data_IF_837853124646
#
_entry.id   IF_837853124646
#
_cell.length_a   1.000
_cell.length_b   1.000
_cell.length_c   1.000
_cell.angle_alpha   90.00
_cell.angle_beta   90.00
_cell.angle_gamma   90.00
#
_symmetry.space_group_name_H-M   'P 1'
#
loop_
_entity.id
_entity.type
_entity.pdbx_description
1 polymer ?
#
# COMPACT_ATOMS: atom_id res chain seq x y z
N UNK A 1 -13.77 17.23 12.49
CA UNK A 1 -13.71 16.24 12.17
C UNK A 1 -14.54 15.31 11.35
N UNK A 2 -15.49 15.39 11.80
CA UNK A 2 -16.54 14.52 11.26
C UNK A 2 -16.94 14.51 9.98
N UNK A 3 -17.13 16.23 10.02
CA UNK A 3 -17.62 16.80 8.86
C UNK A 3 -16.74 16.24 7.42
N UNK A 4 -15.42 16.31 7.53
CA UNK A 4 -14.36 15.18 6.86
C UNK A 4 -13.94 14.21 6.67
N UNK A 5 -14.43 13.73 7.80
CA UNK A 5 -14.72 11.77 7.44
C UNK A 5 -15.81 11.81 6.63
N UNK A 6 -17.26 12.45 6.72
CA UNK A 6 -18.15 12.14 6.07
C UNK A 6 -17.74 12.23 4.62
N UNK A 7 -16.86 13.42 4.18
CA UNK A 7 -16.23 13.77 2.55
C UNK A 7 -15.25 12.83 2.06
N UNK A 8 -14.52 12.14 2.93
CA UNK A 8 -13.41 10.80 2.60
C UNK A 8 -14.68 9.18 2.42
N UNK A 9 -15.48 9.29 3.03
CA UNK A 9 -16.06 8.37 3.31
C UNK A 9 -17.03 8.24 1.68
N UNK A 10 -17.91 9.74 2.00
CA UNK A 10 -18.16 9.31 0.50
C UNK A 10 -17.60 9.35 -1.26
N UNK A 11 -16.29 9.64 -1.06
CA UNK A 11 -15.37 9.78 -1.97
C UNK A 11 -14.75 8.23 -2.08
N UNK A 12 -14.63 7.77 -1.47
CA UNK A 12 -14.22 6.48 -1.02
C UNK A 12 -15.29 5.42 -1.65
N UNK A 13 -16.86 5.71 -1.58
CA UNK A 13 -17.96 4.70 -1.87
C UNK A 13 -17.81 5.30 -2.78
N UNK A 14 -18.09 6.19 -3.88
CA UNK A 14 -17.89 6.43 -5.00
C UNK A 14 -17.13 5.86 -6.03
N UNK A 15 -15.68 6.06 -5.44
CA UNK A 15 -14.67 5.70 -6.41
C UNK A 15 -14.45 3.99 -6.31
N UNK A 16 -14.35 3.72 -4.82
CA UNK A 16 -13.64 2.26 -5.14
C UNK A 16 -14.79 0.81 -4.18
N UNK A 17 -16.13 1.21 -3.97
CA UNK A 17 -17.07 0.90 -4.32
C UNK A 17 -18.73 0.60 -5.17
N UNK A 18 -18.55 1.48 -6.02
CA UNK A 18 -19.56 2.05 -6.90
C UNK A 18 -19.20 2.03 -7.96
N UNK A 19 -19.41 1.05 -8.94
CA UNK A 19 -21.14 0.29 -8.61
C UNK A 19 -19.96 -1.21 -7.76
N UNK A 20 -21.37 -1.73 -6.85
CA UNK A 20 -20.35 -2.73 -6.01
C UNK A 20 -19.98 -3.94 -7.00
N UNK A 21 -20.76 -3.99 -8.46
CA UNK A 21 -20.06 -5.68 -8.83
C UNK A 21 -18.53 -4.72 -9.21
N UNK A 22 -18.37 -3.79 -9.79
CA UNK A 22 -17.16 -3.31 -10.36
C UNK A 22 -16.72 -2.15 -10.41
N UNK A 23 -15.66 -1.35 -9.32
CA UNK A 23 -16.20 -0.07 -9.21
C UNK A 23 -15.30 0.51 -10.82
N UNK A 24 -16.23 1.56 -10.83
CA UNK A 24 -15.80 2.63 -12.02
C UNK A 24 -14.51 2.75 -12.35
N UNK A 25 -13.49 3.42 -11.05
CA UNK A 25 -12.37 3.65 -11.03
C UNK A 25 -11.19 2.39 -11.78
N UNK A 26 -11.87 1.00 -11.23
CA UNK A 26 -11.10 0.04 -11.89
C UNK A 26 -10.87 0.08 -13.46
N UNK A 27 -12.62 0.03 -13.72
CA UNK A 27 -12.67 0.31 -15.58
C UNK A 27 -12.06 1.63 -15.88
N UNK A 28 -12.25 2.69 -15.19
CA UNK A 28 -11.23 3.50 -15.94
C UNK A 28 -9.40 3.48 -15.70
N UNK A 29 -9.28 3.23 -14.42
CA UNK A 29 -7.44 2.73 -14.68
C UNK A 29 -6.85 1.61 -15.57
N UNK A 30 -7.59 0.41 -15.46
CA UNK A 30 -7.81 -0.68 -16.25
C UNK A 30 -7.03 -0.55 -17.97
N UNK A 31 -9.02 -0.04 -18.23
CA UNK A 31 -9.51 0.47 -19.47
C UNK A 31 -8.20 1.18 -19.94
N UNK A 32 -8.15 2.55 -19.07
CA UNK A 32 -7.14 3.32 -20.08
C UNK A 32 -5.91 2.92 -20.00
N UNK A 33 -5.13 2.05 -19.23
CA UNK A 33 -3.90 1.29 -19.48
C UNK A 33 -3.51 0.41 -20.70
N UNK A 34 -5.27 -0.58 -20.77
CA UNK A 34 -5.48 -1.33 -21.94
C UNK A 34 -5.39 -0.18 -23.19
N UNK A 35 -6.45 0.65 -23.30
CA UNK A 35 -6.46 1.12 -24.62
C UNK A 35 -5.10 1.73 -25.12
N UNK A 36 -4.09 2.37 -23.76
CA UNK A 36 -3.03 3.48 -24.15
C UNK A 36 -2.31 2.14 -24.56
N UNK A 37 -2.03 1.22 -24.41
CA UNK A 37 -1.30 0.04 -24.08
C UNK A 37 -1.74 -0.56 -26.03
N UNK A 38 -2.88 -0.57 -26.17
CA UNK A 38 -2.85 -0.41 -27.51
C UNK A 38 -2.74 0.62 -28.72
N UNK A 39 -3.19 1.71 -28.34
CA UNK A 39 -3.32 2.86 -29.03
C UNK A 39 -1.00 3.19 -29.14
N UNK A 40 -0.69 2.70 -28.26
CA UNK A 40 1.10 3.27 -28.62
C UNK A 40 1.64 1.95 -29.11
N UNK A 41 0.87 0.84 -29.39
CA UNK A 41 1.28 -0.42 -30.15
C UNK A 41 1.90 -1.48 -29.37
N UNK A 42 2.01 -1.21 -27.88
CA UNK A 42 2.65 -2.24 -27.31
C UNK A 42 3.75 -1.76 -26.99
N UNK A 43 4.00 -0.45 -26.62
CA UNK A 43 5.54 0.33 -26.46
C UNK A 43 6.39 -0.41 -25.04
N UNK A 44 5.59 -0.79 -24.25
CA UNK A 44 6.47 -1.32 -22.61
C UNK A 44 7.30 -2.44 -22.92
N UNK A 45 6.38 -3.27 -24.28
CA UNK A 45 7.30 -4.53 -25.01
C UNK A 45 8.73 -4.03 -25.62
N UNK A 46 8.13 -3.22 -26.56
CA UNK A 46 8.75 -3.22 -27.82
C UNK A 46 10.19 -1.97 -27.72
N UNK A 47 9.87 -1.41 -26.83
CA UNK A 47 11.13 -0.02 -26.13
C UNK A 47 11.53 -0.19 -25.40
N UNK A 48 11.76 -1.18 -24.01
CA UNK A 48 12.08 -1.71 -22.79
C UNK A 48 13.82 -1.63 -22.87
N UNK A 49 14.24 -1.91 -23.88
CA UNK A 49 15.30 -2.29 -24.30
C UNK A 49 16.18 -0.65 -24.22
N UNK A 50 15.51 0.32 -25.12
CA UNK A 50 15.50 1.70 -25.39
C UNK A 50 15.71 2.50 -23.94
N UNK A 51 14.41 2.12 -23.15
CA UNK A 51 14.44 2.62 -21.79
C UNK A 51 15.51 2.38 -21.19
N UNK A 52 16.15 1.16 -20.93
CA UNK A 52 17.31 0.77 -20.33
C UNK A 52 18.72 1.84 -20.83
N UNK A 53 18.71 1.65 -21.67
CA UNK A 53 19.77 2.18 -22.70
C UNK A 53 19.44 3.91 -22.81
N UNK A 54 18.77 4.34 -22.00
CA UNK A 54 18.40 5.67 -21.41
C UNK A 54 18.59 5.93 -19.81
N UNK A 55 18.56 5.30 -19.59
CA UNK A 55 18.85 5.34 -18.05
C UNK A 55 20.41 4.91 -17.82
N UNK A 56 20.70 4.02 -18.61
CA UNK A 56 22.68 3.75 -17.90
C UNK A 56 23.54 5.15 -19.00
N UNK A 57 22.65 5.92 -19.72
CA UNK A 57 23.17 7.34 -19.65
C UNK A 57 23.61 7.57 -21.03
N UNK A 58 23.41 6.54 -22.41
CA UNK A 58 23.83 6.49 -23.50
C UNK A 58 23.61 7.76 -24.04
N UNK A 59 22.36 8.45 -24.01
CA UNK A 59 21.95 9.41 -24.25
C UNK A 59 21.76 11.00 -23.32
N UNK A 60 22.41 10.70 -22.51
CA UNK A 60 22.92 11.50 -21.50
C UNK A 60 23.85 12.62 -21.98
N UNK A 61 23.25 14.10 -22.30
CA UNK A 61 23.77 15.23 -22.65
C UNK A 61 24.09 16.34 -21.27
N UNK A 62 24.97 17.00 -20.63
CA UNK A 62 25.15 17.91 -20.13
C UNK A 62 24.26 18.69 -19.99
N UNK A 63 24.20 19.57 -21.60
CA UNK A 63 23.87 20.52 -21.69
C UNK A 63 22.31 20.42 -22.05
N UNK A 64 21.68 19.16 -22.17
CA UNK A 64 20.14 19.46 -22.03
C UNK A 64 19.84 19.99 -20.51
N UNK A 65 18.52 20.67 -21.60
CA UNK A 65 17.71 21.61 -19.92
C UNK A 65 17.01 20.58 -18.82
N UNK A 66 17.32 20.86 -17.41
CA UNK A 66 16.78 20.03 -16.38
C UNK A 66 17.91 20.05 -15.55
N UNK A 67 17.12 19.33 -14.66
CA UNK A 67 17.80 19.60 -13.03
C UNK A 67 18.53 18.30 -12.51
N UNK A 68 18.05 17.34 -13.02
CA UNK A 68 19.06 15.62 -12.72
C UNK A 68 18.90 15.14 -14.23
N UNK A 69 19.85 14.25 -13.97
CA UNK A 69 19.67 12.85 -15.28
C UNK A 69 18.94 11.95 -15.12
N UNK A 70 18.35 10.79 -16.23
CA UNK A 70 17.37 9.58 -16.31
C UNK A 70 17.50 8.35 -15.49
N UNK A 71 18.26 8.87 -14.77
CA UNK A 71 18.65 7.58 -13.26
C UNK A 71 18.42 8.23 -12.31
N UNK A 72 18.76 9.79 -11.90
CA UNK A 72 18.41 10.40 -10.35
C UNK A 72 17.07 10.50 -10.72
N UNK A 73 16.22 10.68 -11.74
CA UNK A 73 14.43 11.08 -12.04
C UNK A 73 14.01 10.02 -11.80
N UNK A 74 14.73 8.50 -12.36
CA UNK A 74 13.91 7.54 -12.16
C UNK A 74 14.11 6.80 -10.91
N UNK A 75 15.08 6.70 -10.34
CA UNK A 75 15.61 6.69 -8.68
C UNK A 75 14.94 7.59 -7.20
N UNK A 76 14.10 8.76 -8.24
CA UNK A 76 13.79 9.86 -6.98
C UNK A 76 12.02 9.18 -6.97
N UNK A 77 11.58 9.05 -8.39
CA UNK A 77 10.41 8.12 -8.51
C UNK A 77 9.92 7.21 -7.94
N UNK A 78 11.35 6.29 -8.14
CA UNK A 78 10.79 5.01 -7.35
C UNK A 78 10.92 4.67 -6.19
N UNK A 79 11.97 5.84 -4.88
CA UNK A 79 11.97 6.20 -3.68
C UNK A 79 10.88 6.13 -3.13
N UNK A 80 10.10 6.88 -3.98
CA UNK A 80 8.39 7.29 -3.29
C UNK A 80 7.40 5.63 -3.77
N UNK A 81 7.89 5.34 -4.51
CA UNK A 81 6.89 3.80 -4.64
C UNK A 81 7.69 2.87 -4.49
N UNK A 82 9.02 2.71 -4.30
CA UNK A 82 9.07 1.15 -3.27
C UNK A 82 9.39 1.55 -1.83
N UNK A 83 8.63 1.25 -1.16
CA UNK A 83 8.82 1.31 0.14
C UNK A 83 7.86 -0.18 1.25
N UNK A 84 6.58 1.07 1.81
CA UNK A 84 5.95 0.07 2.30
C UNK A 84 4.70 -0.68 1.75
N UNK A 85 4.39 0.04 0.61
CA UNK A 85 3.65 -0.31 -0.64
C UNK A 85 4.07 -1.41 -1.17
N UNK A 86 5.13 -1.88 -1.46
CA UNK A 86 5.86 -3.12 -1.58
C UNK A 86 5.61 -4.52 -0.74
N UNK A 87 6.45 -4.00 0.23
CA UNK A 87 6.20 -4.81 1.59
C UNK A 87 4.83 -5.14 1.91
N UNK A 88 4.40 -3.86 3.02
CA UNK A 88 2.93 -4.10 3.74
C UNK A 88 1.89 -4.31 2.50
N UNK A 89 1.88 -3.44 1.32
CA UNK A 89 0.55 -3.44 0.76
C UNK A 89 0.65 -4.89 0.04
N UNK A 90 1.81 -5.36 -0.61
CA UNK A 90 0.76 -6.60 -1.10
C UNK A 90 0.14 -7.63 -0.36
N UNK A 91 1.23 -8.13 1.40
CA UNK A 91 0.40 -8.35 2.20
C UNK A 91 -0.98 -8.44 2.70
N UNK A 92 -0.98 -7.00 2.24
CA UNK A 92 -2.56 -6.37 2.67
C UNK A 92 -3.26 -7.27 1.22
N UNK A 93 -2.87 -7.21 0.54
CA UNK A 93 -3.58 -7.19 -0.70
C UNK A 93 -3.90 -8.96 -0.76
N UNK A 94 -2.61 -9.34 -0.27
CA UNK A 94 -3.28 -11.15 0.06
C UNK A 94 -4.16 -11.94 1.39
N UNK A 95 -3.78 -10.70 2.09
CA UNK A 95 -4.81 -11.12 3.22
C UNK A 95 -6.21 -10.89 2.97
N UNK A 96 -6.21 -10.04 2.16
CA UNK A 96 -7.78 -9.54 2.01
C UNK A 96 -8.19 -9.96 0.89
N UNK A 97 -7.19 -10.10 -0.46
CA UNK A 97 -8.41 -10.34 -1.43
C UNK A 97 -7.81 -11.46 -2.06
N UNK A 98 -6.67 -13.12 -0.93
CA UNK A 98 -6.12 -13.72 -1.28
C UNK A 98 -4.97 -13.69 -2.04
N UNK A 99 -4.08 -15.01 -2.37
CA UNK A 99 -2.76 -15.23 -3.22
C UNK A 99 -3.03 -14.67 -4.67
N UNK A 100 -4.74 -14.59 -4.78
CA UNK A 100 -5.07 -14.10 -6.50
C UNK A 100 -5.23 -12.96 -6.48
N UNK A 101 -4.98 -11.68 -5.69
CA UNK A 101 -4.99 -10.56 -5.84
C UNK A 101 -3.13 -10.04 -6.13
N UNK A 102 -2.18 -10.47 -6.46
CA UNK A 102 -0.89 -10.49 -6.59
C UNK A 102 -0.81 -10.64 -8.21
N UNK A 103 -1.90 -11.64 -8.65
CA UNK A 103 -1.70 -11.76 -10.35
C UNK A 103 -2.78 -10.30 -10.53
N UNK A 104 -3.78 -9.90 -10.06
CA UNK A 104 -4.29 -8.60 -10.78
C UNK A 104 -3.55 -7.33 -10.35
N UNK A 105 -2.47 -7.60 -9.27
CA UNK A 105 -1.52 -6.02 -9.04
C UNK A 105 -0.56 -6.35 -10.50
N UNK A 106 -0.21 -7.69 -11.06
CA UNK A 106 1.07 -7.70 -12.08
C UNK A 106 0.00 -7.41 -13.46
N UNK A 107 -1.41 -7.47 -13.67
CA UNK A 107 -2.22 -7.23 -14.74
C UNK A 107 -2.09 -5.28 -14.59
N UNK A 108 -2.51 -4.92 -13.54
CA UNK A 108 -2.72 -3.40 -13.18
C UNK A 108 -0.97 -2.47 -13.30
N UNK A 109 0.20 -3.32 -13.18
CA UNK A 109 1.33 -2.91 -13.72
C UNK A 109 1.54 -3.31 -14.88
N UNK A 110 1.61 -4.00 -15.81
CA UNK A 110 1.65 -4.01 -17.12
C UNK A 110 0.93 -3.11 -18.09
N UNK A 111 -0.23 -2.65 -17.72
CA UNK A 111 -1.24 -1.78 -18.17
C UNK A 111 -0.28 -0.75 -17.57
N UNK A 112 -0.69 -0.26 -16.80
CA UNK A 112 0.16 1.05 -15.97
C UNK A 112 1.29 1.34 -16.59
N UNK A 113 2.45 0.18 -16.83
CA UNK A 113 3.07 1.17 -17.94
C UNK A 113 3.23 1.73 -18.84
N UNK A 114 2.48 1.68 -19.54
CA UNK A 114 2.05 2.17 -20.46
C UNK A 114 1.31 3.95 -20.41
N UNK A 115 0.58 3.68 -19.21
CA UNK A 115 -0.34 5.14 -18.72
C UNK A 115 1.07 5.80 -18.32
N UNK A 116 2.04 5.02 -17.33
CA UNK A 116 3.31 6.13 -16.99
C UNK A 116 3.70 6.48 -17.82
N UNK A 117 4.50 6.03 -18.91
CA UNK A 117 5.08 6.24 -20.39
C UNK A 117 4.20 7.63 -20.55
N UNK A 118 2.87 7.27 -21.01
CA UNK A 118 2.34 8.89 -21.43
C UNK A 118 2.20 9.88 -20.95
N UNK A 119 1.90 9.24 -19.25
CA UNK A 119 2.12 10.80 -18.45
C UNK A 119 2.77 11.30 -18.42
N UNK A 120 4.14 10.64 -18.06
CA UNK A 120 5.70 11.15 -18.20
C UNK A 120 6.22 11.94 -19.39
N UNK A 121 5.97 11.35 -20.56
CA UNK A 121 6.13 11.98 -22.06
C UNK A 121 5.17 13.52 -22.12
N UNK A 122 4.49 13.45 -21.22
CA UNK A 122 3.56 14.36 -21.13
C UNK A 122 3.80 15.53 -20.49
N UNK A 123 4.25 15.24 -19.16
CA UNK A 123 4.99 16.03 -18.40
C UNK A 123 6.17 17.01 -18.86
N UNK A 124 7.21 16.27 -19.67
CA UNK A 124 8.11 16.82 -19.78
C UNK A 124 7.46 17.22 -20.91
N UNK A 125 6.47 17.24 -21.91
CA UNK A 125 6.31 18.22 -23.02
C UNK A 125 5.93 19.94 -22.74
N UNK A 126 5.13 19.57 -21.46
CA UNK A 126 4.47 20.57 -20.89
C UNK A 126 4.99 21.03 -19.56
N UNK A 127 5.99 20.74 -19.13
CA UNK A 127 6.72 21.42 -18.05
C UNK A 127 6.86 22.98 -18.24
N UNK A 128 7.41 23.60 -17.06
CA UNK A 128 7.62 24.98 -16.84
C UNK A 128 9.47 25.18 -16.80
N UNK A 129 9.82 25.55 -17.30
CA UNK A 129 11.68 26.17 -16.87
C UNK A 129 11.62 27.68 -16.40
N UNK A 130 11.86 27.95 -15.55
CA UNK A 130 12.27 29.58 -15.16
C UNK A 130 13.49 29.58 -15.33
N UNK A 131 14.43 30.80 -15.34
CA UNK A 131 15.26 31.46 -15.58
C UNK A 131 16.93 30.79 -14.60
N UNK A 132 16.06 30.04 -13.68
CA UNK A 132 17.26 29.73 -12.69
C UNK A 132 17.68 27.90 -12.66
N UNK A 133 16.52 27.83 -14.09
CA UNK A 133 16.66 26.07 -14.21
C UNK A 133 15.89 25.36 -13.76
N UNK A 134 14.84 25.68 -12.63
CA UNK A 134 14.10 24.76 -11.73
C UNK A 134 12.77 24.79 -12.74
N UNK A 135 12.74 23.08 -12.61
CA UNK A 135 11.39 23.07 -13.69
C UNK A 135 10.44 22.31 -12.78
N UNK A 136 9.31 22.85 -13.42
CA UNK A 136 8.31 22.35 -12.43
C UNK A 136 7.16 21.90 -13.88
N UNK A 137 6.83 20.52 -13.30
CA UNK A 137 5.71 19.52 -14.74
C UNK A 137 5.01 19.00 -13.16
N UNK A 138 4.01 17.76 -14.09
CA UNK A 138 3.30 17.35 -13.97
C UNK A 138 1.82 17.27 -14.30
N UNK A 139 1.00 17.19 -14.15
CA UNK A 139 -0.69 16.98 -14.46
C UNK A 139 -1.09 17.77 -14.57
N UNK A 140 -0.70 18.88 -13.73
CA UNK A 140 -1.86 19.87 -13.44
C UNK A 140 -1.17 20.74 -14.80
N UNK A 141 0.21 20.80 -15.04
CA UNK A 141 0.72 21.40 -16.45
C UNK A 141 0.33 20.68 -17.58
N UNK A 142 -0.24 19.65 -18.24
CA UNK A 142 -0.65 18.86 -19.00
C UNK A 142 -2.33 19.16 -19.57
N UNK A 143 -2.58 19.35 -18.21
CA UNK A 143 -4.41 19.96 -18.37
C UNK A 143 -4.40 21.40 -18.67
N UNK A 144 -4.06 22.17 -17.66
CA UNK A 144 -3.95 23.72 -18.48
C UNK A 144 -3.23 24.05 -19.52
N UNK A 145 -2.61 23.49 -20.19
CA UNK A 145 -1.81 23.72 -21.39
C UNK A 145 -2.26 22.99 -22.65
N UNK A 146 -2.01 21.42 -22.03
CA UNK A 146 -2.80 20.40 -23.44
C UNK A 146 -4.09 20.17 -23.94
N UNK A 147 -4.98 20.53 -22.54
CA UNK A 147 -6.39 20.16 -22.83
C UNK A 147 -6.99 21.63 -23.07
N UNK A 148 -6.07 22.93 -22.32
CA UNK A 148 -6.81 24.29 -22.57
C UNK A 148 -7.22 24.85 -21.51
N UNK A 149 -7.44 26.31 -21.35
CA UNK A 149 -7.56 26.99 -20.51
C UNK A 149 -9.10 26.98 -19.49
N UNK A 150 -10.11 25.92 -20.29
CA UNK A 150 -11.70 25.75 -19.99
C UNK A 150 -11.37 24.45 -19.17
N UNK A 151 -9.83 23.62 -19.33
CA UNK A 151 -10.19 22.72 -18.39
C UNK A 151 -8.87 23.36 -16.87
N UNK A 152 -8.86 24.43 -16.86
CA UNK A 152 -7.71 24.50 -15.42
C UNK A 152 -8.53 24.35 -14.34
N UNK A 153 -10.01 24.18 -14.07
CA UNK A 153 -10.39 23.92 -13.17
C UNK A 153 -9.76 23.08 -12.57
N UNK A 154 -9.43 21.48 -13.63
CA UNK A 154 -9.33 20.30 -13.36
C UNK A 154 -7.71 19.73 -12.74
N UNK A 155 -7.07 21.01 -13.32
CA UNK A 155 -5.70 21.36 -12.84
C UNK A 155 -5.98 21.73 -11.51
N UNK A 156 -6.39 22.32 -11.10
CA UNK A 156 -6.25 23.01 -9.66
C UNK A 156 -6.91 21.88 -8.55
N UNK A 157 -8.02 21.09 -9.13
CA UNK A 157 -8.35 19.74 -8.20
C UNK A 157 -7.31 18.58 -8.38
N UNK A 158 -6.93 18.52 -9.68
CA UNK A 158 -5.26 17.61 -9.27
C UNK A 158 -4.37 18.30 -8.36
N UNK A 159 -4.13 19.47 -8.32
CA UNK A 159 -3.08 19.75 -7.65
C UNK A 159 -3.22 19.94 -6.30
N UNK A 160 -4.51 20.06 -5.73
CA UNK A 160 -4.80 20.20 -4.24
C UNK A 160 -4.78 19.07 -4.06
N UNK A 161 -5.80 17.83 -4.70
CA UNK A 161 -5.60 16.28 -4.37
C UNK A 161 -4.17 15.78 -4.14
N UNK A 162 -3.13 15.80 -5.26
CA UNK A 162 -2.03 15.76 -4.92
C UNK A 162 -0.92 16.13 -3.95
N UNK A 163 -1.52 17.51 -3.09
CA UNK A 163 -0.89 17.91 -1.93
C UNK A 163 -1.54 16.95 -1.11
N UNK A 164 -3.18 16.80 -0.76
CA UNK A 164 -3.65 16.14 0.56
C UNK A 164 -3.42 14.48 0.02
N UNK A 165 -3.02 13.81 -0.95
CA UNK A 165 -2.13 12.77 -1.15
C UNK A 165 -0.87 12.56 -0.56
N UNK A 166 -0.02 13.15 -0.95
CA UNK A 166 1.37 14.15 -0.17
C UNK A 166 1.52 13.96 0.91
N UNK A 167 0.55 14.03 2.01
CA UNK A 167 0.30 13.91 3.54
C UNK A 167 0.12 12.53 3.99
N UNK A 168 -0.68 11.89 3.32
CA UNK A 168 -1.04 11.15 3.58
C UNK A 168 -0.22 9.51 3.07
N UNK A 169 -0.27 9.16 1.63
CA UNK A 169 0.20 8.14 1.07
C UNK A 169 1.89 8.24 0.90
N UNK A 170 2.22 9.64 0.75
CA UNK A 170 3.79 9.72 1.08
C UNK A 170 4.03 10.45 1.93
N UNK A 171 3.40 10.41 3.36
CA UNK A 171 4.54 10.81 4.42
C UNK A 171 4.14 9.97 5.74
N UNK A 172 2.44 10.28 5.79
CA UNK A 172 2.25 9.79 7.41
C UNK A 172 1.84 8.20 7.46
N UNK A 173 1.76 7.75 6.37
CA UNK A 173 1.68 5.98 6.39
C UNK A 173 3.24 5.73 6.61
N UNK A 174 3.70 6.01 5.59
CA UNK A 174 5.25 5.65 5.75
C UNK A 174 5.95 5.71 7.10
N UNK A 175 5.78 6.93 7.80
CA UNK A 175 6.62 7.24 8.89
C UNK A 175 6.14 6.92 10.07
N UNK A 176 4.91 6.51 10.21
CA UNK A 176 3.63 5.25 11.20
C UNK A 176 4.57 3.95 11.22
N UNK A 177 4.50 3.64 9.78
CA UNK A 177 4.54 2.05 9.92
C UNK A 177 6.25 1.47 10.24
N UNK A 178 7.23 2.66 10.04
CA UNK A 178 8.59 2.59 10.44
C UNK A 178 8.24 2.97 11.91
N UNK A 179 7.88 3.76 12.64
CA UNK A 179 7.85 3.89 14.02
C UNK A 179 6.96 2.68 14.66
N UNK A 180 5.87 2.44 14.64
CA UNK A 180 5.33 1.32 14.46
C UNK A 180 6.32 -0.03 14.77
N UNK A 181 6.71 -0.38 13.88
CA UNK A 181 7.75 -1.28 13.60
C UNK A 181 8.70 -1.36 14.80
N UNK A 182 9.65 -0.56 14.95
CA UNK A 182 10.83 -0.03 15.13
C UNK A 182 10.20 0.09 17.15
N UNK A 183 8.50 0.37 17.36
CA UNK A 183 8.15 0.18 18.87
C UNK A 183 8.12 -0.62 18.93
N UNK A 184 7.51 -1.76 18.33
CA UNK A 184 6.92 -3.44 18.27
C UNK A 184 8.74 -3.85 18.30
N UNK A 185 9.39 -3.98 17.69
CA UNK A 185 10.56 -5.14 17.84
C UNK A 185 11.77 -4.60 18.53
N UNK A 186 12.04 -3.23 18.98
CA UNK A 186 13.27 -2.93 19.56
C UNK A 186 12.44 -1.87 20.97
N UNK A 187 11.03 -1.96 21.02
CA UNK A 187 10.61 -1.10 22.27
C UNK A 187 10.97 0.74 21.99
N UNK A 188 11.22 1.09 20.88
CA UNK A 188 11.87 2.63 20.53
C UNK A 188 10.16 3.43 20.60
N UNK A 189 10.40 4.24 21.67
CA UNK A 189 9.03 5.53 21.53
C UNK A 189 9.22 5.54 19.90
N UNK A 190 7.57 5.86 19.93
CA UNK A 190 7.33 6.30 18.41
C UNK A 190 7.89 8.19 18.23
N UNK A 191 7.74 8.71 18.69
CA UNK A 191 8.22 10.42 18.59
C UNK A 191 9.73 10.26 18.79
N UNK A 192 10.33 8.96 19.04
CA UNK A 192 12.08 9.18 19.28
C UNK A 192 12.27 8.57 17.16
N UNK A 193 11.98 7.55 17.03
CA UNK A 193 11.56 7.70 15.88
C UNK A 193 11.17 8.25 14.73
N UNK A 194 10.60 9.07 15.21
CA UNK A 194 9.37 10.03 14.04
C UNK A 194 10.43 11.73 14.07
N UNK A 195 10.94 11.69 14.98
CA UNK A 195 12.43 13.20 15.32
C UNK A 195 13.82 12.75 14.49
N UNK A 196 13.39 11.58 14.61
CA UNK A 196 15.09 11.04 13.74
C UNK A 196 14.71 10.87 12.21
N UNK A 197 13.64 10.26 12.09
CA UNK A 197 13.37 10.13 10.42
C UNK A 197 12.61 12.09 10.12
N UNK A 198 12.25 12.53 10.55
CA UNK A 198 12.18 13.97 10.15
C UNK A 198 13.47 15.08 10.06
N UNK A 199 14.02 14.53 11.08
CA UNK A 199 15.52 15.05 10.53
C UNK A 199 16.13 14.57 9.09
N UNK A 200 16.44 13.59 9.00
CA UNK A 200 17.31 13.15 7.87
C UNK A 200 16.47 13.52 6.81
N UNK A 201 14.85 13.39 6.77
CA UNK A 201 14.32 13.85 5.06
C UNK A 201 13.96 15.42 5.49
N UNK A 202 14.31 16.02 6.17
CA UNK A 202 14.69 17.51 6.31
C UNK A 202 15.97 17.98 5.65
N UNK A 203 17.34 17.29 6.17
CA UNK A 203 18.36 17.42 5.55
C UNK A 203 18.65 16.68 3.43
N UNK A 204 17.77 16.23 3.24
CA UNK A 204 17.51 15.57 1.87
C UNK A 204 16.24 16.77 1.55
N UNK A 205 15.19 17.33 1.82
CA UNK A 205 14.75 17.91 1.12
C UNK A 205 14.73 19.18 1.15
N UNK A 206 15.71 19.77 1.68
CA UNK A 206 15.51 21.21 1.56
C UNK A 206 16.69 21.83 0.68
N UNK A 207 17.26 20.48 -0.02
CA UNK A 207 18.61 20.73 -0.92
C UNK A 207 17.80 20.87 -2.24
N UNK A 208 16.16 20.42 -2.22
CA UNK A 208 15.63 20.54 -3.35
C UNK A 208 15.87 19.40 -4.62
N UNK A 209 15.16 19.04 -5.44
CA UNK A 209 15.14 17.91 -6.04
C UNK A 209 16.84 17.29 -6.65
N UNK A 210 17.91 18.68 -6.76
CA UNK A 210 19.07 17.79 -6.82
C UNK A 210 19.47 16.85 -6.18
N UNK A 211 18.78 17.57 -5.07
CA UNK A 211 20.01 16.82 -3.54
C UNK A 211 18.83 15.21 -3.24
N UNK A 212 17.51 15.56 -3.52
CA UNK A 212 16.41 14.32 -3.62
C UNK A 212 17.07 13.20 -4.67
N UNK A 213 17.15 13.71 -5.84
CA UNK A 213 17.54 12.75 -7.00
C UNK A 213 19.24 11.81 -6.48
N UNK A 214 20.44 12.83 -6.27
CA UNK A 214 21.34 12.21 -5.34
C UNK A 214 21.23 11.06 -4.13
N UNK A 215 20.61 11.39 -3.31
CA UNK A 215 20.37 11.08 -2.11
C UNK A 215 19.84 9.45 -2.67
N UNK A 216 18.54 9.50 -3.72
CA UNK A 216 17.41 8.64 -3.93
C UNK A 216 18.62 7.03 -5.02
N UNK A 217 18.91 8.26 -6.07
CA UNK A 217 20.12 7.38 -6.86
C UNK A 217 20.64 6.15 -6.23
N UNK A 218 21.60 6.83 -4.58
CA UNK A 218 22.17 5.57 -4.42
C UNK A 218 21.16 4.52 -3.30
N UNK A 219 20.35 5.51 -2.79
CA UNK A 219 19.82 4.42 -1.62
C UNK A 219 18.96 3.71 -2.23
N UNK A 220 18.07 3.88 -3.52
CA UNK A 220 17.25 2.97 -3.94
C UNK A 220 17.98 1.90 -4.51
N UNK A 221 18.79 1.86 -5.21
CA UNK A 221 19.52 0.52 -5.33
C UNK A 221 19.89 -0.39 -4.49
N UNK A 222 20.66 0.23 -3.48
CA UNK A 222 20.81 -0.26 -2.17
C UNK A 222 19.90 -1.28 -1.43
N UNK A 223 18.65 -0.61 -1.31
CA UNK A 223 17.50 -1.01 -0.58
C UNK A 223 17.00 -2.19 -1.76
N UNK A 224 16.77 -1.93 -2.60
CA UNK A 224 16.58 -3.06 -3.82
C UNK A 224 17.16 -4.17 -3.66
N UNK A 225 18.44 -4.16 -4.00
CA UNK A 225 19.48 -5.15 -3.88
C UNK A 225 19.44 -6.32 -2.29
N UNK A 226 19.42 -5.19 -1.17
CA UNK A 226 19.28 -5.75 -0.03
C UNK A 226 17.87 -6.68 -0.10
N UNK A 227 16.91 -6.38 -0.60
CA UNK A 227 15.45 -6.57 -0.18
C UNK A 227 15.52 -8.30 -1.52
N UNK A 228 15.81 -7.85 -2.91
CA UNK A 228 15.99 -8.66 -3.58
C UNK A 228 16.70 -10.08 -3.20
N UNK A 229 18.44 -9.67 -2.31
CA UNK A 229 18.77 -10.92 -1.89
C UNK A 229 18.31 -11.84 -0.99
N UNK A 230 17.50 -10.98 -0.05
CA UNK A 230 16.99 -11.58 1.24
C UNK A 230 15.74 -12.15 0.54
N UNK A 231 14.83 -12.13 -0.58
CA UNK A 231 13.65 -12.84 -0.78
C UNK A 231 14.15 -13.76 -1.54
N UNK A 232 15.33 -13.45 -2.51
CA UNK A 232 15.73 -14.58 -3.37
C UNK A 232 16.18 -16.16 -2.34
N UNK A 233 16.89 -15.94 -1.49
CA UNK A 233 16.88 -16.74 -0.30
C UNK A 233 15.97 -17.29 0.00
N UNK A 234 15.22 -16.80 0.61
CA UNK A 234 13.75 -17.39 1.13
C UNK A 234 13.12 -18.40 0.12
N UNK A 235 13.44 -17.89 -1.07
CA UNK A 235 12.85 -18.74 -2.48
C UNK A 235 13.54 -19.61 -2.53
N UNK A 236 14.88 -19.63 -2.49
CA UNK A 236 15.79 -20.70 -3.00
C UNK A 236 15.46 -22.00 -1.53
N UNK A 237 15.38 -21.65 -0.68
CA UNK A 237 15.22 -22.35 0.87
C UNK A 237 13.93 -23.47 0.46
N UNK A 238 12.69 -22.50 0.03
CA UNK A 238 11.61 -23.02 -0.81
C UNK A 238 11.08 -22.91 -1.71
N UNK A 239 12.18 -23.58 -2.86
CA UNK A 239 12.42 -23.79 -4.23
C UNK A 239 11.17 -24.82 -4.88
N UNK A 240 10.91 -25.84 -4.21
CA UNK A 240 9.87 -26.92 -4.33
C UNK A 240 8.79 -26.61 -4.44
N UNK A 241 8.40 -25.22 -4.06
CA UNK A 241 7.17 -24.61 -3.50
C UNK A 241 6.77 -23.82 -4.72
N UNK A 242 7.79 -23.05 -5.43
CA UNK A 242 7.51 -21.75 -6.35
C UNK A 242 6.80 -22.53 -7.39
N UNK A 243 6.62 -23.11 -7.84
CA UNK A 243 5.44 -23.83 -9.33
C UNK A 243 4.39 -23.79 -8.26
N UNK A 244 3.55 -24.52 -7.13
CA UNK A 244 2.43 -24.66 -6.74
C UNK A 244 1.99 -22.95 -6.07
N UNK A 245 2.79 -22.58 -5.83
CA UNK A 245 2.62 -21.13 -5.58
C UNK A 245 1.91 -20.17 -6.71
N UNK A 246 2.76 -19.99 -7.90
CA UNK A 246 2.38 -19.46 -9.27
C UNK A 246 0.85 -20.12 -9.71
N UNK A 247 0.56 -21.82 -9.60
CA UNK A 247 -0.46 -22.47 -9.65
C UNK A 247 -1.93 -21.46 -8.49
N UNK A 248 -1.78 -21.53 -7.70
CA UNK A 248 -1.98 -20.70 -6.73
C UNK A 248 -2.36 -19.47 -7.03
N UNK A 249 -1.77 -18.57 -7.06
CA UNK A 249 -1.74 -17.50 -7.66
C UNK A 249 -3.04 -17.10 -8.61
N UNK A 250 -2.55 -17.96 -9.54
CA UNK A 250 -3.45 -18.07 -11.24
C UNK A 250 -4.80 -18.60 -11.21
N UNK A 251 -4.83 -19.52 -10.14
CA UNK A 251 -6.16 -20.21 -9.86
C UNK A 251 -6.70 -19.59 -8.75
N UNK A 252 -6.15 -18.95 -7.90
CA UNK A 252 -6.92 -18.30 -7.00
C UNK A 252 -7.03 -16.66 -7.80
N UNK A 253 -6.80 -16.81 -8.56
CA UNK A 253 -7.32 -15.18 -9.18
C UNK A 253 -8.61 -15.24 -10.07
N UNK A 254 -8.93 -16.02 -10.53
CA UNK A 254 -10.16 -16.16 -11.28
C UNK A 254 -10.86 -17.49 -10.47
N UNK A 255 -10.79 -17.79 -9.62
CA UNK A 255 -11.46 -18.87 -8.47
C UNK A 255 -10.70 -18.66 -6.81
N UNK A 256 -11.24 -17.45 -6.43
CA UNK A 256 -10.80 -17.51 -4.72
C UNK A 256 -11.74 -18.57 -4.38
N UNK A 257 -10.81 -18.77 -3.17
CA UNK A 257 -11.23 -20.26 -2.50
C UNK A 257 -12.54 -19.67 -1.44
N UNK A 258 -13.03 -20.60 -0.59
CA UNK A 258 -13.60 -20.03 0.49
C UNK A 258 -12.88 -21.20 1.73
N UNK A 259 -12.37 -20.14 1.90
CA UNK A 259 -11.53 -20.75 3.61
C UNK A 259 -10.69 -22.11 3.28
N UNK A 260 -9.72 -21.74 4.77
CA UNK A 260 -8.96 -22.46 5.09
C UNK A 260 -7.94 -21.37 6.18
N UNK A 261 -8.08 -22.23 7.25
CA UNK A 261 -6.71 -21.30 8.23
C UNK A 261 -7.18 -20.13 9.36
N UNK A 262 -8.24 -19.04 8.83
CA UNK A 262 -8.47 -18.19 9.40
C UNK A 262 -8.68 -16.81 8.35
N UNK A 263 -8.16 -17.09 7.25
CA UNK A 263 -8.75 -16.27 6.13
C UNK A 263 -9.63 -16.32 5.37
N UNK A 264 -10.59 -15.27 5.24
CA UNK A 264 -12.13 -14.98 5.25
C UNK A 264 -11.80 -15.25 3.60
N UNK A 265 -12.35 -15.96 2.58
CA UNK A 265 -12.21 -16.18 1.13
C UNK A 265 -12.77 -15.57 0.57
N UNK A 266 -11.87 -14.42 -0.20
CA UNK A 266 -12.62 -13.57 -1.40
C UNK A 266 -13.65 -13.64 -2.14
N UNK A 267 -14.44 -12.49 -3.12
CA UNK A 267 -15.16 -13.13 -4.44
C UNK A 267 -14.19 -12.41 -5.61
N UNK A 268 -14.37 -12.96 -6.92
CA UNK A 268 -13.50 -12.82 -7.81
C UNK A 268 -13.41 -11.06 -8.02
N UNK A 269 -14.83 -10.41 -7.94
CA UNK A 269 -14.61 -8.76 -8.09
C UNK A 269 -13.86 -8.35 -6.64
N UNK A 270 -13.73 -8.90 -5.55
CA UNK A 270 -12.72 -8.62 -4.27
C UNK A 270 -11.41 -8.64 -4.45
N UNK A 271 -11.17 -9.88 -4.98
CA UNK A 271 -9.89 -9.99 -4.75
C UNK A 271 -9.21 -9.09 -6.34
N UNK A 272 -9.99 -8.83 -7.12
CA UNK A 272 -10.16 -8.22 -8.45
C UNK A 272 -9.76 -6.67 -7.92
N UNK A 273 -10.45 -5.86 -7.28
CA UNK A 273 -10.66 -4.72 -6.62
C UNK A 273 -9.19 -4.45 -5.93
N UNK A 274 -8.63 -5.29 -4.84
CA UNK A 274 -7.71 -5.62 -4.12
C UNK A 274 -6.51 -5.22 -4.85
N UNK A 275 -6.19 -6.27 -5.66
CA UNK A 275 -4.67 -6.82 -6.54
C UNK A 275 -5.07 -5.10 -7.49
N UNK A 276 -5.68 -4.41 -8.14
CA UNK A 276 -5.85 -2.93 -8.68
C UNK A 276 -5.78 -2.20 -7.81
N UNK A 277 -6.11 -2.20 -6.36
CA UNK A 277 -5.96 -0.64 -5.36
C UNK A 277 -4.48 -0.80 -4.84
N UNK A 278 -3.92 -2.03 -4.35
CA UNK A 278 -2.55 -2.14 -4.23
C UNK A 278 -1.65 -2.25 -4.84
N UNK A 279 -1.83 -2.79 -6.62
CA UNK A 279 -1.13 -2.16 -7.62
C UNK A 279 -0.61 -1.22 -8.14
N UNK A 280 -2.45 -0.31 -8.07
CA UNK A 280 -1.86 1.07 -7.98
C UNK A 280 -1.43 1.83 -7.17
N UNK A 281 -1.41 1.49 -5.72
CA UNK A 281 -0.80 2.31 -4.87
C UNK A 281 0.98 1.75 -4.82
N UNK A 282 1.07 0.48 -5.57
CA UNK A 282 2.44 0.22 -5.75
C UNK A 282 3.06 0.95 -6.59
N UNK A 283 2.86 0.88 -8.15
CA UNK A 283 3.86 1.97 -8.93
C UNK A 283 3.15 2.86 -9.09
N UNK A 284 2.09 3.40 -8.81
CA UNK A 284 1.54 4.92 -8.44
C UNK A 284 1.00 5.23 -10.55
N UNK A 285 0.93 4.16 -11.21
CA UNK A 285 0.82 4.23 -12.63
C UNK A 285 -0.75 4.70 -13.06
N UNK A 286 -0.83 5.59 -13.67
CA UNK A 286 -2.74 6.06 -13.17
C UNK A 286 -3.10 7.50 -12.75
N UNK A 287 -1.96 7.22 -11.37
CA UNK A 287 -2.22 8.51 -10.12
C UNK A 287 -1.97 9.48 -10.83
N UNK A 288 -0.55 9.93 -11.47
CA UNK A 288 -0.15 11.02 -12.18
C UNK A 288 0.68 11.74 -10.97
N UNK A 289 1.44 11.14 -10.05
CA UNK A 289 2.48 11.99 -8.85
C UNK A 289 3.60 11.58 -9.68
N UNK A 290 4.16 10.56 -10.70
CA UNK A 290 5.43 10.09 -11.01
C UNK A 290 5.79 11.40 -12.10
N UNK A 291 5.40 11.61 -12.92
CA UNK A 291 5.50 12.61 -13.65
C UNK A 291 6.10 14.03 -13.36
N UNK A 292 5.60 14.59 -12.16
CA UNK A 292 6.00 15.66 -11.11
C UNK A 292 7.60 15.33 -10.88
N UNK A 293 8.27 14.10 -10.82
CA UNK A 293 9.92 13.99 -10.37
C UNK A 293 10.49 13.98 -11.74
N UNK A 294 9.69 13.22 -12.43
CA UNK A 294 10.07 12.95 -14.05
C UNK A 294 10.51 13.98 -15.08
N UNK A 295 9.61 15.15 -14.66
CA UNK A 295 9.46 16.50 -15.13
C UNK A 295 10.78 17.41 -15.29
N UNK A 296 12.31 16.85 -13.83
CA UNK A 296 12.92 17.52 -13.64
C UNK A 296 14.22 16.78 -14.86
N UNK A 297 14.20 15.85 -15.28
CA UNK A 297 14.70 15.37 -15.92
C UNK A 297 15.79 15.85 -16.84
N UNK A 298 17.11 16.28 -16.95
CA UNK A 298 17.71 16.45 -18.74
C UNK A 298 17.08 15.57 -19.71
N UNK A 299 16.59 16.25 -21.03
CA UNK A 299 16.17 15.44 -21.99
C UNK A 299 15.81 16.57 -22.74
N UNK A 300 16.47 16.68 -24.20
CA UNK A 300 15.54 17.90 -25.12
C UNK A 300 14.28 16.90 -26.19
N UNK A 301 14.66 15.54 -25.81
CA UNK A 301 13.44 14.32 -26.09
C UNK A 301 12.50 14.00 -24.95
N UNK A 302 11.34 14.63 -25.27
CA UNK A 302 9.91 13.79 -23.90
C UNK A 302 9.89 12.84 -23.82
N UNK A 303 9.70 11.91 -24.83
CA UNK A 303 9.55 10.82 -25.10
C UNK A 303 10.54 9.50 -24.53
N UNK A 304 12.09 9.91 -24.34
CA UNK A 304 13.42 9.19 -23.81
C UNK A 304 12.78 9.18 -22.43
N UNK A 305 12.51 9.95 -21.53
CA UNK A 305 11.95 10.05 -20.12
C UNK A 305 10.84 9.46 -19.74
N UNK A 306 9.90 9.45 -21.52
CA UNK A 306 8.79 8.49 -20.93
C UNK A 306 8.64 6.88 -20.91
N UNK A 307 10.15 6.71 -22.06
CA UNK A 307 10.90 4.77 -21.32
C UNK A 307 10.96 4.85 -20.64
N UNK A 308 12.17 6.11 -19.91
CA UNK A 308 12.68 5.52 -18.60
C UNK A 308 11.30 5.52 -17.75
N UNK A 309 10.52 6.25 -17.68
CA UNK A 309 9.36 6.41 -16.32
C UNK A 309 8.23 4.66 -16.39
N UNK A 310 8.21 4.39 -17.77
CA UNK A 310 7.65 3.20 -17.88
C UNK A 310 8.56 2.01 -17.16
N UNK A 311 10.20 1.98 -16.62
CA UNK A 311 10.87 1.19 -16.23
C UNK A 311 10.27 0.65 -14.67
N UNK A 312 9.83 1.72 -14.56
CA UNK A 312 9.17 2.05 -12.32
C UNK A 312 7.95 0.81 -12.64
N UNK A 313 7.14 0.42 -12.68
CA UNK A 313 5.98 -1.08 -12.61
C UNK A 313 7.16 -1.77 -12.82
N UNK A 314 7.87 -2.36 -13.88
CA UNK A 314 8.79 -3.16 -13.85
C UNK A 314 9.44 -3.36 -12.52
N UNK A 315 10.28 -2.65 -12.13
CA UNK A 315 11.04 -2.91 -10.97
C UNK A 315 10.55 -3.12 -9.61
N UNK A 316 9.58 -2.40 -9.47
CA UNK A 316 8.22 -1.73 -8.08
C UNK A 316 7.13 -2.80 -8.12
N UNK A 317 6.59 -3.57 -9.38
CA UNK A 317 5.52 -4.47 -8.97
C UNK A 317 6.44 -5.51 -9.56
N UNK A 318 6.12 -6.15 -10.97
CA UNK A 318 6.73 -6.66 -11.48
C UNK A 318 8.22 -8.04 -11.11
N UNK A 319 8.84 -6.87 -10.58
CA UNK A 319 9.62 -7.48 -9.51
C UNK A 319 9.61 -7.73 -7.93
N UNK A 320 9.39 -6.74 -7.22
CA UNK A 320 9.86 -6.41 -5.81
C UNK A 320 8.42 -6.86 -5.52
N UNK A 321 6.90 -6.71 -5.87
CA UNK A 321 6.21 -7.08 -5.30
C UNK A 321 6.04 -8.43 -5.65
N UNK A 322 6.45 -8.74 -6.37
CA UNK A 322 6.10 -10.48 -7.15
C UNK A 322 6.77 -11.19 -6.18
N UNK A 323 8.23 -10.73 -6.03
CA UNK A 323 9.21 -11.19 -4.77
C UNK A 323 8.67 -11.32 -3.44
N UNK A 324 7.98 -10.61 -3.04
CA UNK A 324 7.14 -10.28 -1.33
C UNK A 324 5.79 -11.39 -1.44
N UNK A 325 5.13 -11.37 -2.94
CA UNK A 325 3.97 -12.11 -2.98
C UNK A 325 4.36 -13.35 -2.93
N UNK A 326 5.38 -14.24 -3.87
CA UNK A 326 5.93 -15.69 -3.52
C UNK A 326 6.38 -15.66 -2.25
N UNK A 327 7.01 -15.23 -1.96
CA UNK A 327 7.83 -15.47 -0.41
C UNK A 327 6.67 -15.86 0.60
N UNK A 328 5.49 -14.23 0.80
CA UNK A 328 4.54 -14.60 1.54
C UNK A 328 3.97 -16.48 0.84
N UNK A 329 3.39 -16.48 -0.07
CA UNK A 329 2.80 -17.56 -0.69
C UNK A 329 2.96 -18.86 -0.36
N UNK A 330 4.41 -19.27 -0.99
CA UNK A 330 5.52 -20.15 -0.95
C UNK A 330 5.75 -20.69 0.69
N UNK A 331 6.09 -19.83 1.55
CA UNK A 331 5.93 -19.94 3.08
C UNK A 331 4.97 -20.59 3.95
N UNK A 332 3.61 -19.92 3.30
CA UNK A 332 2.37 -20.00 3.97
C UNK A 332 1.97 -19.37 4.88
N UNK A 333 2.65 -18.31 5.86
CA UNK A 333 2.09 -17.49 6.45
C UNK A 333 1.08 -17.07 7.08
N UNK A 334 0.13 -16.90 5.10
CA UNK A 334 -0.80 -15.65 5.42
C UNK A 334 -2.00 -16.49 5.47
N UNK A 335 -2.07 -17.95 6.01
CA UNK A 335 -3.01 -19.36 6.34
C UNK A 335 -2.95 -19.14 7.88
N UNK A 336 -2.11 -18.88 8.78
CA UNK A 336 -1.12 -18.79 9.89
C UNK A 336 -1.89 -18.09 10.96
N UNK A 337 -1.80 -18.52 12.16
CA UNK A 337 -2.43 -16.83 13.45
C UNK A 337 -1.26 -16.98 13.67
N UNK A 338 -0.33 -15.69 14.19
CA UNK A 338 0.42 -15.89 14.79
C UNK A 338 0.05 -15.40 16.58
N UNK A 339 0.23 -15.95 17.82
CA UNK A 339 0.02 -15.41 19.28
C UNK A 339 0.37 -13.90 19.51
N UNK A 340 -0.35 -13.39 19.73
CA UNK A 340 0.15 -11.74 19.95
C UNK A 340 -0.74 -11.30 21.40
N UNK A 341 0.05 -9.82 22.19
CA UNK A 341 -0.52 -9.57 22.95
C UNK A 341 -0.92 -8.14 23.09
N UNK A 342 -1.64 -8.06 22.55
CA UNK A 342 -2.33 -6.20 21.59
C UNK A 342 -3.48 -5.84 22.30
N UNK A 343 -2.85 -4.26 23.14
CA UNK A 343 -3.95 -3.33 24.24
C UNK A 343 -5.14 -2.98 23.35
N UNK A 344 -6.11 -2.86 24.31
CA UNK A 344 -7.44 -2.07 23.39
C UNK A 344 -7.06 -0.66 23.35
N UNK A 345 -7.03 -0.33 21.82
CA UNK A 345 -6.89 0.94 21.66
C UNK A 345 -8.11 1.37 20.51
N UNK A 346 -8.33 2.23 19.91
CA UNK A 346 -9.13 2.58 18.63
C UNK A 346 -8.15 2.49 17.33
N UNK A 347 -6.47 2.15 17.37
CA UNK A 347 -5.45 2.34 16.58
C UNK A 347 -5.46 0.34 16.45
N UNK A 348 -6.25 0.22 17.36
CA UNK A 348 -5.67 -1.58 17.10
C UNK A 348 -6.89 -2.71 16.67
N UNK A 349 -8.07 -1.78 16.31
CA UNK A 349 -9.15 -1.85 15.10
C UNK A 349 -10.55 -3.36 15.75
N UNK A 350 -9.57 -3.59 17.48
CA UNK A 350 -10.57 -4.46 17.98
C UNK A 350 -11.73 -4.78 17.56
N UNK A 351 -12.69 -6.00 17.55
CA UNK A 351 -13.98 -5.47 17.23
C UNK A 351 -14.52 -7.03 17.78
N UNK A 352 -15.64 -6.55 18.72
CA UNK A 352 -16.45 -7.28 19.46
C UNK A 352 -17.52 -8.19 18.64
N UNK A 353 -17.87 -9.52 18.59
CA UNK A 353 -18.69 -10.08 18.10
C UNK A 353 -20.04 -10.75 18.57
N UNK A 354 -20.93 -11.00 18.94
CA UNK A 354 -21.04 -12.39 18.76
C UNK A 354 -21.05 -13.61 18.76
N UNK A 355 -21.02 -14.29 19.51
CA UNK A 355 -20.37 -16.24 19.36
C UNK A 355 -20.59 -16.56 18.35
N UNK A 356 -21.95 -16.55 17.69
CA UNK A 356 -22.82 -17.02 16.59
C UNK A 356 -22.64 -16.38 15.47
N UNK A 357 -22.37 -15.38 15.70
CA UNK A 357 -22.46 -14.44 14.60
C UNK A 357 -21.18 -14.76 12.98
N UNK A 358 -22.00 -14.50 11.61
CA UNK A 358 -20.92 -15.40 10.97
C UNK A 358 -20.20 -13.91 10.16
N UNK A 359 -19.02 -14.04 9.65
CA UNK A 359 -18.03 -13.00 9.41
C UNK A 359 -18.14 -13.40 7.62
N UNK A 360 -18.19 -12.02 6.82
CA UNK A 360 -18.64 -12.91 5.42
C UNK A 360 -17.34 -12.79 4.99
N UNK A 361 -17.29 -14.00 3.84
CA UNK A 361 -16.14 -14.18 2.62
C UNK A 361 -14.96 -12.66 2.24
N UNK A 362 -15.72 -11.17 1.84
CA UNK A 362 -14.38 -10.94 2.07
C UNK A 362 -14.20 -10.11 3.52
N UNK A 363 -14.05 -10.43 4.71
CA UNK A 363 -13.94 -9.94 6.08
C UNK A 363 -15.03 -9.10 6.53
N UNK A 364 -16.14 -8.61 6.14
CA UNK A 364 -16.96 -7.53 6.68
C UNK A 364 -17.99 -8.25 7.71
N UNK A 365 -17.97 -7.61 8.58
CA UNK A 365 -18.67 -8.02 9.79
C UNK A 365 -19.81 -7.23 9.40
N UNK A 366 -21.07 -8.33 9.28
CA UNK A 366 -22.40 -7.59 8.79
C UNK A 366 -22.89 -6.60 10.42
N UNK A 367 -23.55 -5.21 10.00
CA UNK A 367 -24.39 -4.79 11.43
C UNK A 367 -24.56 -5.23 12.21
N UNK A 368 -25.43 -6.64 12.25
CA UNK A 368 -26.53 -7.04 13.10
C UNK A 368 -25.56 -7.73 13.87
N UNK A 369 -23.90 -8.39 13.47
CA UNK A 369 -23.37 -9.08 14.04
C UNK A 369 -22.61 -8.51 15.18
N UNK A 370 -22.26 -7.57 14.96
CA UNK A 370 -21.72 -6.30 16.14
C UNK A 370 -22.34 -6.89 17.38
N UNK A 371 -21.50 -7.47 18.25
CA UNK A 371 -22.17 -7.54 19.78
C UNK A 371 -22.35 -5.66 20.41
N UNK A 372 -23.40 -5.34 21.00
CA UNK A 372 -23.80 -4.13 21.47
C UNK A 372 -24.76 -4.47 22.84
N UNK A 373 -23.88 -4.62 24.27
CA UNK A 373 -24.42 -4.80 25.62
C UNK A 373 -23.38 -4.97 26.18
N UNK A 374 -23.94 -5.48 27.88
CA UNK A 374 -22.29 -6.36 28.38
C UNK A 374 -22.19 -7.65 28.76
N UNK A 375 -21.28 -7.89 29.02
CA UNK A 375 -21.19 -9.13 29.20
C UNK A 375 -19.92 -9.47 30.04
N UNK A 376 -19.89 -10.85 30.91
CA UNK A 376 -18.84 -10.98 31.69
C UNK A 376 -17.73 -11.72 31.37
N UNK A 377 -16.56 -11.12 31.72
CA UNK A 377 -15.52 -11.45 31.87
C UNK A 377 -14.96 -13.01 33.06
N UNK A 378 -14.77 -13.75 33.08
CA UNK A 378 -14.38 -14.75 33.79
C UNK A 378 -12.66 -15.43 33.46
N UNK A 379 -11.69 -15.04 34.45
CA UNK A 379 -10.48 -15.68 34.14
C UNK A 379 -10.17 -15.54 32.84
N UNK A 380 -9.98 -14.17 32.10
CA UNK A 380 -9.52 -13.17 30.85
C UNK A 380 -10.68 -13.97 29.40
N UNK A 381 -11.33 -14.45 29.79
CA UNK A 381 -12.41 -14.88 28.94
C UNK A 381 -14.42 -14.29 29.05
N UNK A 382 -13.77 -13.48 27.67
CA UNK A 382 -15.71 -13.15 27.98
C UNK A 382 -16.49 -14.23 27.18
N UNK A 383 -17.53 -13.98 28.24
CA UNK A 383 -19.07 -14.74 27.66
C UNK A 383 -19.46 -14.43 26.35
N UNK A 384 -20.09 -15.68 25.73
CA UNK A 384 -20.58 -15.19 24.84
C UNK A 384 -20.17 -14.27 23.58
N UNK A 385 -19.01 -13.95 23.32
CA UNK A 385 -18.74 -12.83 22.37
C UNK A 385 -17.37 -13.58 21.99
N UNK A 386 -17.41 -12.74 20.50
CA UNK A 386 -15.75 -13.37 19.93
C UNK A 386 -15.15 -12.09 19.66
N UNK A 387 -13.84 -12.16 19.51
CA UNK A 387 -12.83 -10.98 19.18
C UNK A 387 -12.46 -11.45 17.82
N UNK A 388 -12.32 -9.98 16.95
CA UNK A 388 -11.92 -10.09 15.73
C UNK A 388 -10.90 -8.95 15.12
N UNK A 389 -9.89 -9.10 15.04
CA UNK A 389 -8.48 -8.60 14.60
C UNK A 389 -8.18 -8.73 13.01
N UNK A 390 -8.03 -7.97 12.22
CA UNK A 390 -7.02 -8.00 11.00
C UNK A 390 -8.19 -8.63 10.51
N UNK A 391 -9.85 -8.51 10.44
CA UNK A 391 -10.96 -9.19 9.66
C UNK A 391 -10.24 -11.15 9.81
N UNK A 392 -10.13 -11.38 10.83
CA UNK A 392 -10.17 -12.84 11.57
C UNK A 392 -10.44 -12.88 12.98
N UNK A 393 -11.31 -13.76 13.15
CA UNK A 393 -11.26 -14.28 14.59
C UNK A 393 -10.02 -14.36 15.56
N UNK A 394 -9.76 -13.96 16.65
CA UNK A 394 -8.99 -14.02 17.66
C UNK A 394 -9.18 -15.34 18.02
N UNK A 395 -8.33 -16.30 17.65
CA UNK A 395 -7.72 -17.79 18.61
C UNK A 395 -7.64 -17.67 19.83
N UNK A 396 -8.13 -18.41 20.70
CA UNK A 396 -7.94 -18.64 22.32
C UNK A 396 -7.82 -17.29 23.17
N UNK A 397 -8.88 -16.48 22.58
CA UNK A 397 -8.70 -14.96 22.92
C UNK A 397 -8.68 -15.07 24.47
N UNK A 398 -7.65 -14.35 24.98
CA UNK A 398 -8.05 -13.86 26.47
C UNK A 398 -7.45 -12.47 27.08
N UNK A 399 -8.44 -11.77 27.95
CA UNK A 399 -8.10 -10.67 28.35
C UNK A 399 -7.45 -10.24 29.87
N UNK A 400 -6.12 -9.52 29.57
CA UNK A 400 -5.35 -9.56 30.52
C UNK A 400 -4.86 -8.14 30.85
N UNK A 401 -4.80 -8.23 31.99
CA UNK A 401 -4.53 -7.04 33.01
C UNK A 401 -3.57 -7.24 34.01
N UNK A 402 -2.51 -5.91 33.72
CA UNK A 402 -1.43 -5.99 34.34
C UNK A 402 -0.57 -7.65 34.51
N UNK A 403 -0.27 -8.27 33.44
CA UNK A 403 0.11 -9.48 33.03
C UNK A 403 -0.99 -10.48 34.00
N UNK A 404 -2.22 -10.62 34.05
CA UNK A 404 -2.87 -11.66 35.36
C UNK A 404 -4.60 -11.42 34.20
N UNK A 405 -5.12 -12.54 34.02
CA UNK A 405 -6.65 -12.91 33.81
C UNK A 405 -7.35 -11.76 33.86
N UNK A 406 -8.42 -10.91 32.99
CA UNK A 406 -8.84 -10.00 33.42
C UNK A 406 -10.47 -10.47 34.38
N UNK A 407 -10.68 -10.27 35.39
CA UNK A 407 -12.06 -10.76 35.72
C UNK A 407 -12.78 -9.43 35.78
N UNK A 408 -14.30 -9.45 35.52
CA UNK A 408 -15.19 -8.37 35.67
C UNK A 408 -16.23 -8.17 34.11
N UNK A 409 -16.53 -6.95 33.62
CA UNK A 409 -17.55 -6.80 33.08
C UNK A 409 -16.48 -5.93 31.62
N UNK A 410 -17.24 -6.53 30.26
CA UNK A 410 -17.22 -5.56 29.49
C UNK A 410 -17.97 -4.75 28.70
N UNK A 411 -18.68 -3.95 28.27
CA UNK A 411 -19.29 -3.05 27.34
C UNK A 411 -19.12 -2.55 26.55
N UNK A 412 -19.84 -2.85 25.48
CA UNK A 412 -19.77 -2.63 23.72
C UNK A 412 -20.80 -1.62 23.76
N UNK A 413 -20.54 -0.51 23.72
CA UNK A 413 -21.81 0.49 23.28
C UNK A 413 -21.78 1.41 21.70
N UNK A 414 -20.22 0.94 21.52
CA UNK A 414 -19.81 1.54 19.96
C UNK A 414 -19.08 0.69 18.89
N UNK A 415 -18.81 1.32 17.90
CA UNK A 415 -17.09 0.38 17.03
C UNK A 415 -15.63 0.93 17.74
N UNK A 416 -15.76 1.65 19.06
CA UNK A 416 -14.79 1.84 19.74
C UNK A 416 -14.19 0.61 20.73
N UNK A 417 -13.36 0.88 21.52
CA UNK A 417 -12.84 0.22 22.27
C UNK A 417 -13.64 0.14 23.44
N UNK A 418 -14.34 -1.36 23.79
CA UNK A 418 -15.01 -1.28 25.15
C UNK A 418 -14.73 -0.70 26.14
N UNK A 419 -15.54 -0.44 26.96
CA UNK A 419 -15.55 0.00 28.53
C UNK A 419 -15.33 -1.50 29.22
N UNK A 420 -14.69 -1.49 30.15
CA UNK A 420 -14.04 -2.22 30.71
C UNK A 420 -13.70 -2.34 32.51
N UNK A 421 -14.97 -2.92 33.20
CA UNK A 421 -14.73 -2.53 34.55
C UNK A 421 -14.74 -3.78 35.26
N UNK A 422 -13.86 -4.08 36.24
CA UNK A 422 -13.22 -4.70 36.67
C UNK A 422 -14.07 -5.65 37.89
N UNK A 423 -14.05 -6.74 38.88
CA UNK A 423 -14.47 -7.55 39.61
C UNK A 423 -15.72 -6.38 40.38
N UNK A 424 -15.07 -5.41 41.08
CA UNK A 424 -15.65 -4.49 41.86
C UNK A 424 -16.58 -3.62 41.22
N UNK A 425 -16.12 -3.24 39.75
CA UNK A 425 -17.28 -2.20 39.08
C UNK A 425 -16.62 -1.27 38.63
N UNK A 426 -15.70 -1.04 38.88
CA UNK A 426 -14.76 0.34 39.04
C UNK A 426 -14.20 -0.01 37.30
N UNK A 427 -13.64 1.15 36.78
CA UNK A 427 -13.67 1.10 35.14
C UNK A 427 -12.48 1.01 35.13
N UNK A 428 -11.59 0.28 34.50
CA UNK A 428 -10.57 -0.08 33.74
C UNK A 428 -9.88 0.79 32.40
N UNK A 429 -9.07 1.40 32.36
CA UNK A 429 -8.80 2.09 31.11
C UNK A 429 -8.41 1.11 30.02
N UNK A 430 -8.89 1.34 28.80
CA UNK A 430 -8.56 -0.23 27.81
C UNK A 430 -7.58 -0.07 27.62
N UNK A 431 -6.56 0.76 27.03
CA UNK A 431 -5.14 0.37 26.85
C UNK A 431 -4.25 0.03 27.61
N UNK A 432 -4.94 -0.29 29.07
CA UNK A 432 -3.92 -1.52 30.58
C UNK A 432 -4.55 -2.48 30.04
N UNK A 433 -5.97 -2.95 29.08
CA UNK A 433 -6.14 -4.28 29.10
C UNK A 433 -5.64 -4.33 27.48
N UNK A 434 -4.56 -6.24 27.62
CA UNK A 434 -4.22 -6.33 26.27
C UNK A 434 -5.36 -7.63 26.07
N UNK A 435 -5.63 -7.78 24.41
CA UNK A 435 -6.24 -9.02 24.08
C UNK A 435 -5.25 -10.07 23.77
N UNK A 436 -5.07 -11.28 24.35
CA UNK A 436 -3.90 -12.51 23.79
C UNK A 436 -4.71 -13.38 23.17
N UNK A 437 -4.17 -13.96 22.08
CA UNK A 437 -4.32 -15.08 21.21
C UNK A 437 -3.77 -15.00 20.20
N UNK A 438 -4.04 -15.78 19.53
CA UNK A 438 -3.68 -16.01 17.73
C UNK A 438 -4.32 -15.38 16.72
N UNK A 439 -3.73 -14.29 16.02
CA UNK A 439 -3.78 -13.38 15.19
C UNK A 439 -3.30 -13.72 14.03
N UNK A 440 -4.51 -13.71 12.55
CA UNK A 440 -4.25 -13.10 11.29
C UNK A 440 -3.12 -12.13 11.01
N UNK A 441 -1.90 -12.10 10.78
CA UNK A 441 -1.08 -10.91 10.71
C UNK A 441 -1.12 -10.87 9.25
N UNK A 442 -1.39 -8.96 9.01
CA UNK A 442 -1.58 -8.54 7.58
C UNK A 442 -0.37 -7.23 7.54
N UNK A 443 0.22 -6.84 6.40
CA UNK A 443 0.96 -5.65 6.31
C UNK A 443 2.52 -6.03 6.64
N UNK A 444 3.24 -4.93 7.15
CA UNK A 444 4.88 -5.28 7.57
C UNK A 444 4.76 -7.03 8.37
N UNK A 445 3.46 -7.06 9.59
CA UNK A 445 4.01 -7.85 10.29
C UNK A 445 3.90 -9.02 9.55
N UNK A 446 2.93 -9.46 8.74
CA UNK A 446 3.01 -10.67 7.54
C UNK A 446 4.35 -10.89 7.03
N UNK A 447 4.51 -9.52 6.34
CA UNK A 447 5.92 -9.97 5.40
C UNK A 447 7.11 -10.41 6.79
N UNK A 448 7.25 -9.34 7.37
CA UNK A 448 8.29 -10.03 8.62
C UNK A 448 8.59 -11.21 8.80
N UNK A 449 7.53 -11.65 8.93
CA UNK A 449 6.68 -13.38 9.37
C UNK A 449 7.50 -14.25 8.07
N UNK A 450 7.23 -14.04 7.05
CA UNK A 450 7.60 -14.65 5.45
C UNK A 450 8.81 -14.69 5.76
N UNK A 451 9.29 -13.59 5.79
CA UNK A 451 11.31 -13.57 5.48
C UNK A 451 12.08 -14.10 6.84
#
# INVERSE_FOLDING_TARGET
MEGFKHIIDFAYRYVWEFPSALPYIVVLLLGTGIFLTIRMRFVQIRKVNHGLAVIAGYYDDPKDAGEINHFQALSAALSATIGIGNIAGVATAIHYGGPGALFWMWITAIFGTTSKFVECTLSMRYRNMNEEGVVSGGPMYYIEKGLGKKWKFLAVIFAGAAVISSFGSGNSVQAFTVADSFRSDFGIPTWITGLVLASLVGMVIIGGIKRIGRVASRLVPIMSIIYFVGAITVLLINADKIPHAFVTILHDAFNPRAQTGGFFGSTFAFTLIWGVKRGLFSNEAGQGSAPIAHAAAKTKEPVREGLVAMLGPYIDTLLICSLTGLVIVTVGVWKEKKFESVPFSEKSAIVVIKNNATILKNGIIPDGAYFRGSTAVRNGIADDVLFVKNSSTVDGARLILNDRPFDGTIMVTSHGPPDFRDASGIRVPAEDVKLEGSILQNGSPLTAWAF
#
